data_IF_546692548745
#
_entry.id   IF_546692548745
#
_cell.length_a   1.000
_cell.length_b   1.000
_cell.length_c   1.000
_cell.angle_alpha   90.00
_cell.angle_beta   90.00
_cell.angle_gamma   90.00
#
_symmetry.space_group_name_H-M   'P 1'
#
loop_
_entity.id
_entity.type
_entity.pdbx_description
1 polymer ?
#
# COMPACT_ATOMS: atom_id res chain seq x y z
N UNK A 1 -1.00 -9.75 15.92
CA UNK A 1 -1.89 -8.95 14.71
C UNK A 1 -0.95 -7.82 14.17
N UNK A 2 -1.49 -7.84 12.69
CA UNK A 2 -1.23 -7.23 11.43
C UNK A 2 -1.26 -5.82 11.40
N UNK A 3 -0.64 -5.01 11.69
CA UNK A 3 -0.87 -3.79 11.15
C UNK A 3 -0.60 -3.05 10.28
N UNK A 4 -1.10 -2.07 9.57
CA UNK A 4 -1.15 -1.22 8.16
C UNK A 4 -0.88 0.26 8.65
N UNK A 5 0.01 1.13 7.57
CA UNK A 5 0.27 2.18 8.16
C UNK A 5 0.44 2.87 6.10
N UNK A 6 -0.34 4.21 6.22
CA UNK A 6 0.07 4.87 4.99
C UNK A 6 0.81 6.37 5.36
N UNK A 7 1.98 6.09 4.61
CA UNK A 7 2.88 7.30 5.04
C UNK A 7 3.16 8.03 3.87
N UNK A 8 2.21 9.53 3.60
CA UNK A 8 2.68 10.27 2.73
C UNK A 8 4.06 11.17 2.80
N UNK A 9 5.01 10.53 2.03
CA UNK A 9 6.22 10.45 1.42
C UNK A 9 6.24 12.14 1.48
N UNK A 10 5.99 12.97 0.83
CA UNK A 10 5.93 14.48 0.80
C UNK A 10 5.49 15.26 1.93
N UNK A 11 4.73 15.16 3.18
CA UNK A 11 4.09 15.64 3.87
C UNK A 11 4.70 15.35 5.40
N UNK A 12 5.44 13.71 5.20
CA UNK A 12 5.75 12.80 6.43
C UNK A 12 4.38 12.74 7.14
N UNK A 13 3.11 12.89 6.75
CA UNK A 13 1.75 12.61 7.25
C UNK A 13 1.57 11.12 7.60
N UNK A 14 1.48 10.45 8.14
CA UNK A 14 1.01 9.21 7.97
C UNK A 14 -0.75 9.06 8.61
N UNK A 15 -1.26 8.11 8.70
CA UNK A 15 -2.62 7.42 8.99
C UNK A 15 -2.17 5.77 9.09
N UNK A 16 -3.02 5.42 10.48
CA UNK A 16 -3.11 3.98 11.04
C UNK A 16 -3.88 3.47 10.96
N UNK A 17 -4.18 1.99 10.35
CA UNK A 17 -5.62 1.21 10.46
C UNK A 17 -5.51 0.28 9.78
N UNK A 18 -6.93 -0.45 9.54
CA UNK A 18 -6.64 -1.64 8.61
C UNK A 18 -6.18 -1.00 7.47
N UNK A 19 -5.71 -2.00 6.38
CA UNK A 19 -5.47 -2.19 4.50
C UNK A 19 -6.16 -1.25 3.48
N UNK A 20 -7.47 -1.44 4.00
CA UNK A 20 -8.77 -0.52 3.16
C UNK A 20 -8.91 0.67 3.86
N UNK A 21 -8.11 1.13 4.83
CA UNK A 21 -8.36 2.63 5.45
C UNK A 21 -7.16 3.48 5.23
N UNK A 22 -6.23 2.38 5.25
CA UNK A 22 -4.94 3.34 5.05
C UNK A 22 -5.25 3.38 3.51
N UNK A 23 -5.48 2.44 2.26
CA UNK A 23 -6.07 2.67 0.56
C UNK A 23 -6.71 3.90 0.72
N UNK A 24 -7.82 4.07 1.37
CA UNK A 24 -8.98 5.05 1.46
C UNK A 24 -8.24 6.51 1.46
N UNK A 25 -7.94 6.48 2.63
CA UNK A 25 -6.54 7.42 2.99
C UNK A 25 -5.92 8.23 2.12
N UNK A 26 -5.06 7.18 1.53
CA UNK A 26 -3.87 7.79 0.42
C UNK A 26 -4.30 7.98 -0.84
N UNK A 27 -6.05 7.71 -1.33
CA UNK A 27 -6.30 7.82 -2.45
C UNK A 27 -7.02 9.63 -2.48
N UNK A 28 -7.44 9.84 -0.87
CA UNK A 28 -8.16 11.24 -0.70
C UNK A 28 -7.16 12.08 -0.87
N UNK A 29 -5.50 11.37 0.26
CA UNK A 29 -4.33 12.59 0.02
C UNK A 29 -3.85 13.20 -1.36
N UNK A 30 -3.86 11.80 -2.42
CA UNK A 30 -3.39 11.87 -3.37
C UNK A 30 -4.35 12.68 -4.56
N UNK A 31 -5.50 12.78 -4.01
CA UNK A 31 -6.47 14.07 -5.01
C UNK A 31 -6.42 15.47 -4.59
N UNK A 32 -6.23 15.55 -3.46
CA UNK A 32 -5.84 16.19 -2.85
C UNK A 32 -4.41 17.37 -3.24
N UNK A 33 -3.46 16.50 -3.59
CA UNK A 33 -1.98 16.80 -3.82
C UNK A 33 -1.57 15.81 -5.23
N UNK A 34 -1.15 16.34 -6.05
CA UNK A 34 -1.13 15.32 -7.55
C UNK A 34 0.22 15.31 -7.35
N UNK A 35 1.25 15.74 -6.86
CA UNK A 35 2.63 15.49 -6.39
C UNK A 35 2.97 14.21 -5.24
N UNK A 36 1.97 14.03 -4.61
CA UNK A 36 1.78 13.48 -3.18
C UNK A 36 2.47 11.70 -3.61
N UNK A 37 3.03 10.98 -3.45
CA UNK A 37 3.37 9.42 -3.30
C UNK A 37 2.96 8.74 -1.95
N UNK A 38 1.86 7.99 -1.28
CA UNK A 38 1.93 7.47 -0.10
C UNK A 38 2.53 5.84 -0.13
N UNK A 39 2.92 6.05 0.48
CA UNK A 39 3.65 4.01 0.76
C UNK A 39 2.70 3.40 2.12
N UNK A 40 2.19 2.56 1.60
CA UNK A 40 1.56 1.53 2.54
C UNK A 40 2.20 0.17 3.16
N UNK A 41 2.68 0.47 4.10
CA UNK A 41 3.53 -0.54 5.03
C UNK A 41 2.47 -1.40 5.96
N UNK A 42 3.02 -2.58 5.44
CA UNK A 42 2.92 -3.87 6.64
C UNK A 42 3.50 -4.41 7.59
N UNK A 43 3.37 -4.09 8.72
CA UNK A 43 4.00 -4.84 9.75
C UNK A 43 3.88 -5.98 10.65
N UNK A 44 3.89 -6.77 10.94
CA UNK A 44 3.62 -7.79 11.60
C UNK A 44 4.28 -8.60 13.20
N UNK A 45 4.37 -8.57 14.08
CA UNK A 45 5.34 -8.84 15.02
C UNK A 45 6.38 -9.59 14.45
N UNK A 46 7.43 -10.12 14.22
CA UNK A 46 8.44 -10.65 14.57
C UNK A 46 8.71 -10.88 12.78
N UNK A 47 8.74 -9.85 11.84
CA UNK A 47 8.31 -9.73 10.46
C UNK A 47 9.41 -8.46 10.57
N UNK A 48 10.23 -7.97 9.68
CA UNK A 48 10.33 -6.12 9.45
C UNK A 48 9.36 -5.70 8.59
N UNK A 49 9.04 -4.52 9.05
CA UNK A 49 7.98 -3.99 8.42
C UNK A 49 8.52 -3.84 6.66
N UNK A 50 7.34 -3.79 5.59
CA UNK A 50 7.56 -3.62 4.61
C UNK A 50 6.67 -2.94 3.64
N UNK A 51 6.76 -2.12 2.88
CA UNK A 51 5.88 -1.56 1.77
C UNK A 51 5.61 -2.45 0.97
N UNK A 52 3.75 -2.36 1.22
CA UNK A 52 3.09 -3.22 -0.08
C UNK A 52 2.90 -2.86 -1.09
N UNK A 53 2.00 -1.56 -1.20
CA UNK A 53 1.34 -0.98 -1.80
C UNK A 53 2.25 1.02 -2.29
N UNK A 54 1.92 1.22 -2.90
CA UNK A 54 2.01 2.47 -3.31
C UNK A 54 0.94 3.53 -4.01
N UNK A 55 0.68 4.50 -3.73
CA UNK A 55 -0.52 5.41 -3.73
C UNK A 55 0.06 7.01 -4.69
N UNK A 56 0.07 6.78 -5.65
CA UNK A 56 0.66 8.48 -6.63
C UNK A 56 -0.55 8.81 -7.58
N UNK A 57 -0.36 9.55 -8.23
CA UNK A 57 -1.44 9.79 -9.35
C UNK A 57 -2.04 8.86 -10.37
N UNK A 58 -1.07 8.26 -10.54
CA UNK A 58 -1.38 7.53 -11.53
C UNK A 58 -1.59 6.08 -11.03
N UNK A 59 -2.21 5.94 -9.52
CA UNK A 59 -3.33 5.24 -8.74
C UNK A 59 -2.75 4.10 -7.79
N UNK A 60 -2.78 2.90 -7.98
CA UNK A 60 -2.42 2.28 -6.88
C UNK A 60 -1.80 1.17 -7.43
N UNK A 61 -0.48 0.90 -7.01
CA UNK A 61 0.87 0.47 -7.50
C UNK A 61 1.00 -1.06 -6.20
N UNK A 62 1.01 -2.01 -6.40
CA UNK A 62 1.54 -3.32 -5.56
C UNK A 62 2.44 -3.65 -5.19
N UNK A 63 3.07 -4.09 -4.31
CA UNK A 63 4.76 -4.17 -4.22
C UNK A 63 4.96 -5.53 -3.71
N UNK A 64 5.32 -6.96 -4.10
CA UNK A 64 5.84 -8.03 -3.39
C UNK A 64 7.04 -8.07 -4.05
N UNK A 65 7.78 -8.72 -2.72
CA UNK A 65 9.18 -8.89 -2.63
C UNK A 65 10.05 -8.12 -3.40
N UNK A 66 9.73 -6.55 -2.94
CA UNK A 66 11.06 -5.26 -3.44
C UNK A 66 10.78 -5.27 -4.84
N UNK A 67 9.69 -5.64 -5.80
CA UNK A 67 9.20 -5.28 -7.22
C UNK A 67 7.37 -5.32 -7.11
N UNK A 68 7.35 -3.87 -8.33
CA UNK A 68 5.88 -3.79 -9.04
C UNK A 68 5.06 -4.62 -9.27
N UNK A 69 4.17 -5.16 -9.11
CA UNK A 69 3.68 -6.27 -9.37
C UNK A 69 2.87 -5.13 -10.77
N UNK A 70 2.60 -5.55 -11.73
CA UNK A 70 1.77 -5.48 -12.76
C UNK A 70 0.22 -5.83 -12.91
N UNK A 71 -0.74 -5.24 -12.96
CA UNK A 71 -2.36 -5.92 -12.91
C UNK A 71 -2.44 -7.38 -12.67
N UNK A 72 -1.98 -7.74 -14.44
CA UNK A 72 -2.28 -9.19 -14.28
C UNK A 72 -1.54 -10.09 -13.36
N UNK A 73 -0.28 -9.68 -12.69
CA UNK A 73 0.40 -10.66 -11.50
C UNK A 73 -0.19 -10.51 -10.36
N UNK A 74 -1.01 -9.43 -9.98
CA UNK A 74 -1.88 -9.11 -8.96
C UNK A 74 -3.00 -9.95 -8.63
N UNK A 75 -3.31 -9.92 -10.00
CA UNK A 75 -4.78 -11.17 -9.70
C UNK A 75 -4.47 -12.31 -9.80
N UNK A 76 -3.10 -12.94 -10.29
CA UNK A 76 -2.66 -14.30 -10.10
C UNK A 76 -2.28 -14.73 -8.99
N UNK A 77 -1.67 -13.69 -7.97
CA UNK A 77 -1.18 -13.41 -6.91
C UNK A 77 -2.47 -14.17 -6.14
N UNK A 78 -3.21 -13.39 -5.91
CA UNK A 78 -5.01 -13.12 -5.34
C UNK A 78 -5.93 -14.22 -5.27
N UNK A 79 -5.79 -14.81 -6.84
CA UNK A 79 -6.47 -16.32 -6.89
C UNK A 79 -5.18 -17.51 -6.43
N UNK A 80 -3.99 -17.40 -6.58
CA UNK A 80 -3.21 -18.29 -5.29
C UNK A 80 -3.47 -18.31 -4.31
N UNK A 81 -3.56 -17.14 -3.74
CA UNK A 81 -4.21 -17.01 -2.02
C UNK A 81 -5.31 -17.39 -1.40
N UNK A 82 -6.22 -17.71 -2.13
CA UNK A 82 -7.70 -18.22 -2.53
C UNK A 82 -7.94 -19.67 -2.46
N UNK A 83 -6.79 -19.76 -2.81
CA UNK A 83 -7.18 -21.64 -2.77
C UNK A 83 -5.83 -22.30 -2.40
N UNK A 84 -4.90 -21.75 -1.35
CA UNK A 84 -3.78 -22.62 -0.79
C UNK A 84 -4.02 -22.59 0.87
#
# INVERSE_FOLDING_TARGET
>A
MVSYLAHNKASGQVSEGGLAACIRWAVASVEQSQNAVIAIIKSRPGEDARVIAEVDSNGLRWIFDGRYLAKREVTKLTRRAAHG
#
